data_IF_209769143213
#
_entry.id   IF_209769143213
#
_cell.length_a   1.000
_cell.length_b   1.000
_cell.length_c   1.000
_cell.angle_alpha   90.00
_cell.angle_beta   90.00
_cell.angle_gamma   90.00
#
_symmetry.space_group_name_H-M   'P 1'
#
loop_
_entity.id
_entity.type
_entity.pdbx_description
1 polymer ?
#
# COMPACT_ATOMS: atom_id res chain seq x y z
N UNK A 1 -1.01 15.51 -14.47
CA UNK A 1 -1.50 14.33 -13.99
C UNK A 1 -0.50 13.93 -13.14
N UNK A 2 -1.33 14.19 -11.23
CA UNK A 2 -0.34 13.98 -10.55
C UNK A 2 0.14 12.48 -10.78
N UNK A 3 1.55 12.52 -10.77
CA UNK A 3 2.55 11.40 -10.40
C UNK A 3 2.26 10.88 -9.30
N UNK A 4 1.73 9.65 -9.14
CA UNK A 4 1.73 8.81 -7.56
C UNK A 4 3.62 8.69 -7.25
N UNK A 5 4.15 9.15 -6.54
CA UNK A 5 5.74 8.94 -5.98
C UNK A 5 5.98 7.27 -5.96
N UNK A 6 5.06 6.41 -6.55
CA UNK A 6 5.15 5.29 -5.64
C UNK A 6 6.84 4.13 -5.67
N UNK A 7 7.54 5.18 -6.44
CA UNK A 7 9.23 4.67 -5.86
C UNK A 7 9.50 4.80 -4.44
N UNK A 8 8.74 5.97 -3.40
CA UNK A 8 8.87 6.38 -2.24
C UNK A 8 7.97 4.89 -1.52
N UNK A 9 6.86 4.06 -1.86
CA UNK A 9 6.66 2.91 -1.43
C UNK A 9 7.36 2.36 -0.90
N UNK A 10 8.31 1.48 -1.77
CA UNK A 10 9.47 0.77 -1.16
C UNK A 10 10.41 1.19 -0.34
N UNK A 11 10.70 2.69 -0.28
CA UNK A 11 11.60 3.06 0.73
C UNK A 11 10.97 3.46 1.78
N UNK A 12 9.48 3.46 1.60
CA UNK A 12 8.58 3.00 3.40
C UNK A 12 8.71 1.93 3.60
N UNK A 13 8.48 1.27 3.08
CA UNK A 13 8.41 -0.35 3.50
C UNK A 13 9.81 -0.64 4.02
N UNK A 14 10.83 -0.32 3.60
CA UNK A 14 12.30 -1.00 3.96
C UNK A 14 12.68 -0.11 5.13
N UNK A 15 11.52 1.04 5.44
CA UNK A 15 11.86 1.53 6.71
C UNK A 15 13.26 3.18 6.13
N UNK A 16 13.62 2.90 4.78
CA UNK A 16 14.45 3.77 4.68
C UNK A 16 13.49 5.23 5.20
N UNK A 17 12.79 5.60 5.26
CA UNK A 17 11.25 6.57 5.30
C UNK A 17 10.82 6.27 5.95
N UNK A 18 10.80 7.11 7.38
CA UNK A 18 10.31 6.31 8.42
C UNK A 18 9.09 7.30 8.27
N UNK A 19 7.91 7.18 9.16
CA UNK A 19 6.06 7.67 8.89
C UNK A 19 6.29 9.00 10.18
N UNK A 20 7.20 9.07 11.00
CA UNK A 20 7.09 10.29 11.64
C UNK A 20 8.20 11.13 11.63
N UNK A 21 8.91 11.04 10.83
CA UNK A 21 10.41 12.02 10.70
C UNK A 21 10.16 12.34 9.32
N UNK A 22 9.48 12.20 8.18
CA UNK A 22 9.88 12.34 7.05
C UNK A 22 8.73 12.85 6.15
N UNK A 23 8.47 13.95 5.37
CA UNK A 23 7.52 15.39 4.74
C UNK A 23 7.13 14.29 3.68
N UNK A 24 7.97 13.36 3.11
CA UNK A 24 7.96 12.62 1.70
C UNK A 24 7.07 11.68 1.93
N UNK A 25 6.72 11.18 3.43
CA UNK A 25 5.65 9.63 3.69
C UNK A 25 4.63 10.44 4.17
N UNK A 26 4.57 11.61 4.64
CA UNK A 26 3.29 12.74 4.44
C UNK A 26 2.87 13.20 3.36
N UNK A 27 3.99 13.68 2.22
CA UNK A 27 3.30 13.49 1.28
C UNK A 27 3.06 12.21 0.52
N UNK A 28 3.02 11.35 0.01
CA UNK A 28 2.96 10.39 -0.02
C UNK A 28 1.74 9.91 -0.07
N UNK A 29 1.38 10.43 1.36
CA UNK A 29 0.13 9.37 1.89
C UNK A 29 -1.10 10.44 1.77
N UNK A 30 -1.13 11.66 1.73
CA UNK A 30 -1.40 12.85 1.20
C UNK A 30 -2.15 12.48 -0.43
N UNK A 31 -1.43 12.53 -1.26
CA UNK A 31 -1.39 11.75 -2.58
C UNK A 31 -2.08 10.83 -3.04
N UNK A 32 -2.00 9.98 -2.74
CA UNK A 32 -2.69 8.83 -2.53
C UNK A 32 -4.10 8.84 -1.95
N UNK A 33 -4.53 9.58 -0.95
CA UNK A 33 -5.66 9.70 -0.37
C UNK A 33 -6.43 10.76 -1.61
N UNK A 34 -5.95 11.74 -1.84
CA UNK A 34 -6.52 12.32 -2.56
C UNK A 34 -6.94 11.95 -4.25
N UNK A 35 -6.17 11.63 -4.50
CA UNK A 35 -6.25 10.74 -5.63
C UNK A 35 -7.51 9.89 -5.45
N UNK A 36 -7.48 9.11 -4.73
CA UNK A 36 -8.34 8.21 -4.37
C UNK A 36 -9.90 9.04 -4.03
N UNK A 37 -9.84 9.92 -2.80
CA UNK A 37 -11.11 10.72 -2.67
C UNK A 37 -11.70 11.62 -4.21
N UNK A 38 -11.13 12.06 -5.19
CA UNK A 38 -11.51 12.37 -6.43
C UNK A 38 -12.41 11.56 -6.96
N UNK A 39 -12.44 10.26 -6.76
CA UNK A 39 -13.00 9.11 -7.35
C UNK A 39 -14.12 8.68 -6.45
N UNK A 40 -15.33 8.36 -7.09
CA UNK A 40 -16.83 8.51 -7.42
C UNK A 40 -17.22 7.10 -7.00
N UNK A 41 -16.49 6.46 -7.52
CA UNK A 41 -16.66 4.70 -7.80
C UNK A 41 -15.52 3.49 -7.54
N UNK A 42 -15.86 2.73 -7.18
CA UNK A 42 -14.48 2.22 -7.08
C UNK A 42 -14.12 0.95 -8.18
N UNK A 43 -14.79 1.43 -9.43
CA UNK A 43 -14.34 1.13 -10.42
C UNK A 43 -13.26 2.09 -10.93
N UNK A 44 -13.88 3.02 -11.24
CA UNK A 44 -12.70 4.35 -11.44
C UNK A 44 -11.85 4.18 -11.19
N UNK A 45 -11.17 3.74 -10.10
CA UNK A 45 -9.93 2.99 -8.97
C UNK A 45 -9.09 2.21 -9.93
N UNK A 46 -9.60 1.40 -10.41
CA UNK A 46 -8.86 0.49 -11.41
C UNK A 46 -7.87 0.76 -12.21
N UNK A 47 -8.82 2.04 -12.86
CA UNK A 47 -7.78 2.71 -14.42
C UNK A 47 -6.55 3.31 -13.35
N UNK A 48 -6.23 3.53 -12.39
CA UNK A 48 -5.39 3.76 -11.02
C UNK A 48 -4.16 2.57 -10.63
N UNK A 49 -4.61 1.42 -10.71
CA UNK A 49 -3.79 0.10 -10.78
C UNK A 49 -2.49 0.11 -11.93
N UNK A 50 -2.47 0.42 -13.08
CA UNK A 50 -1.67 0.48 -13.74
C UNK A 50 -0.67 1.71 -13.74
N UNK A 51 -0.77 2.69 -12.62
CA UNK A 51 0.43 3.38 -12.61
C UNK A 51 1.16 2.41 -11.60
N UNK A 52 1.05 1.73 -10.57
CA UNK A 52 1.90 0.52 -10.05
C UNK A 52 2.83 -0.41 -11.43
N UNK A 53 2.62 -0.47 -12.21
CA UNK A 53 2.71 -1.54 -13.08
C UNK A 53 4.11 -1.33 -13.46
N UNK A 54 4.99 -0.16 -13.44
CA UNK A 54 6.09 -0.04 -13.86
C UNK A 54 7.17 0.06 -12.67
N UNK A 55 6.69 -0.03 -11.47
CA UNK A 55 7.28 -0.09 -10.01
C UNK A 55 7.09 -1.25 -9.13
N UNK A 56 6.00 -2.14 -9.86
CA UNK A 56 5.75 -3.55 -8.92
C UNK A 56 7.15 -4.74 -9.23
N UNK A 57 7.37 -4.87 -10.48
CA UNK A 57 8.61 -5.57 -10.85
C UNK A 57 9.91 -5.33 -10.23
N UNK A 58 10.19 -3.96 -9.69
CA UNK A 58 11.43 -3.70 -8.55
C UNK A 58 11.06 -4.00 -7.22
N UNK A 59 9.91 -3.79 -6.91
CA UNK A 59 9.42 -4.21 -5.39
C UNK A 59 8.97 -5.36 -5.15
N UNK A 60 8.95 -6.56 -6.15
CA UNK A 60 8.87 -8.08 -6.35
C UNK A 60 10.44 -8.41 -5.99
N UNK A 61 11.47 -7.85 -6.98
CA UNK A 61 12.68 -7.83 -6.54
C UNK A 61 13.46 -7.27 -5.00
N UNK A 62 13.16 -6.15 -4.48
CA UNK A 62 13.70 -5.93 -3.47
C UNK A 62 12.87 -6.94 -2.10
N UNK A 63 11.93 -7.37 -2.43
CA UNK A 63 11.07 -8.65 -1.44
C UNK A 63 12.08 -9.99 -1.95
N UNK A 64 12.43 -10.03 -2.95
CA UNK A 64 13.08 -11.40 -3.37
C UNK A 64 14.59 -11.70 -2.38
N UNK A 65 14.82 -10.01 -2.31
CA UNK A 65 16.77 -9.90 -1.73
C UNK A 65 16.31 -10.16 0.11
N UNK A 66 15.23 -9.63 0.65
CA UNK A 66 14.89 -9.51 2.16
C UNK A 66 15.00 -10.84 3.01
N UNK A 67 15.86 -10.87 3.93
CA UNK A 67 15.36 -12.08 5.36
C UNK A 67 14.56 -11.88 5.47
N UNK A 68 13.88 -12.85 6.24
CA UNK A 68 12.25 -13.15 6.76
C UNK A 68 11.99 -12.57 7.53
N UNK A 69 13.09 -11.69 8.60
CA UNK A 69 12.75 -10.67 9.57
C UNK A 69 12.32 -9.37 8.57
N UNK A 70 13.06 -8.67 8.13
CA UNK A 70 13.07 -7.87 6.81
C UNK A 70 12.04 -8.33 6.27
N UNK A 71 11.04 -9.30 5.51
CA UNK A 71 10.18 -9.43 5.31
C UNK A 71 8.57 -9.09 6.23
N UNK A 72 8.83 -9.51 7.35
CA UNK A 72 7.54 -9.38 8.24
C UNK A 72 7.71 -8.19 8.68
N UNK A 73 8.85 -6.80 9.34
CA UNK A 73 9.00 -6.01 9.25
C UNK A 73 8.18 -5.12 7.90
N UNK A 74 8.55 -5.41 6.99
CA UNK A 74 8.15 -4.59 5.85
C UNK A 74 6.37 -5.26 5.65
N UNK A 75 5.92 -6.05 5.73
CA UNK A 75 4.22 -6.67 6.33
C UNK A 75 3.72 -5.86 7.57
N UNK A 76 4.40 -4.87 8.45
CA UNK A 76 4.25 -4.82 9.75
C UNK A 76 3.97 -3.05 9.23
N UNK A 77 4.96 -2.85 8.23
CA UNK A 77 5.17 -1.04 8.12
C UNK A 77 3.78 -1.01 7.15
N UNK A 78 3.65 -2.13 6.07
CA UNK A 78 2.13 -1.83 5.50
C UNK A 78 1.03 -1.70 5.66
N UNK A 79 0.88 -2.83 6.75
CA UNK A 79 -0.26 -3.25 7.62
C UNK A 79 -0.35 -1.66 8.75
N UNK A 80 0.50 -1.05 9.38
CA UNK A 80 0.73 0.12 9.85
C UNK A 80 0.04 1.16 9.09
N UNK A 81 0.48 1.77 7.42
CA UNK A 81 0.17 2.52 6.63
C UNK A 81 -1.33 2.33 6.43
N UNK A 82 -1.97 1.17 6.23
CA UNK A 82 -3.21 0.60 6.35
C UNK A 82 -4.08 0.94 7.13
N UNK A 83 -3.52 0.71 8.35
CA UNK A 83 -4.29 1.37 9.50
C UNK A 83 -4.11 2.63 10.14
N UNK A 84 -3.59 3.20 9.80
CA UNK A 84 -3.40 4.49 10.34
C UNK A 84 -3.71 5.81 9.59
N UNK A 85 -3.19 5.45 8.39
CA UNK A 85 -2.79 6.69 7.26
C UNK A 85 -3.56 7.06 6.10
N UNK A 86 -4.11 5.85 5.66
CA UNK A 86 -4.53 5.46 4.47
C UNK A 86 -6.28 5.42 4.51
N UNK A 87 -6.84 5.97 3.42
CA UNK A 87 -8.62 5.95 3.26
C UNK A 87 -9.00 4.59 3.02
N UNK A 88 -10.39 4.36 3.31
CA UNK A 88 -10.63 2.82 2.96
C UNK A 88 -10.13 2.72 1.32
N UNK A 89 -10.68 3.83 0.52
CA UNK A 89 -10.88 3.46 -1.13
C UNK A 89 -9.01 3.26 -1.41
N UNK A 90 -7.66 3.99 -0.64
CA UNK A 90 -6.54 4.12 -0.74
C UNK A 90 -6.24 2.64 -0.76
N UNK A 91 -6.66 2.10 0.36
CA UNK A 91 -6.44 0.48 0.96
C UNK A 91 -6.57 0.06 -0.35
N UNK A 92 -7.97 0.18 -0.77
CA UNK A 92 -8.71 -0.95 -1.49
C UNK A 92 -7.36 -0.70 -3.16
N UNK A 93 -6.86 0.57 -3.34
CA UNK A 93 -6.87 0.77 -4.93
C UNK A 93 -4.96 0.17 -4.42
N UNK A 94 -4.18 0.37 -3.39
CA UNK A 94 -2.99 -0.04 -3.34
C UNK A 94 -2.90 -1.79 -3.07
N UNK A 95 -3.97 -2.76 -2.02
CA UNK A 95 -4.08 -4.06 -2.13
C UNK A 95 -4.54 -5.02 -3.58
N UNK A 96 -5.36 -4.43 -4.57
CA UNK A 96 -5.83 -4.66 -5.53
C UNK A 96 -4.56 -4.49 -6.42
N UNK A 97 -4.10 -3.49 -6.62
CA UNK A 97 -2.64 -3.15 -7.66
C UNK A 97 -1.73 -4.33 -6.82
N UNK A 98 -1.24 -4.23 -5.64
CA UNK A 98 -0.23 -5.07 -5.38
C UNK A 98 -0.92 -6.78 -5.44
N UNK A 99 -1.76 -7.07 -5.60
CA UNK A 99 -2.45 -8.69 -5.55
C UNK A 99 -2.67 -9.31 -6.93
N UNK A 100 -2.98 -7.91 -7.59
CA UNK A 100 -3.27 -8.27 -9.36
C UNK A 100 -2.25 -9.06 -10.29
N UNK A 101 -0.71 -9.35 -10.03
CA UNK A 101 0.28 -9.64 -10.53
C UNK A 101 0.44 -10.69 -10.28
N UNK A 102 -0.02 -11.94 -10.75
CA UNK A 102 0.41 -13.37 -10.47
C UNK A 102 1.52 -13.70 -11.28
N UNK A 103 2.05 -13.10 -12.20
CA UNK A 103 3.33 -13.31 -12.59
C UNK A 103 4.95 -12.67 -11.29
N UNK A 104 4.47 -11.97 -10.55
CA UNK A 104 5.06 -11.28 -9.26
C UNK A 104 5.31 -12.45 -8.16
N UNK A 105 5.89 -13.67 -8.47
CA UNK A 105 6.00 -14.64 -6.60
C UNK A 105 6.16 -13.79 -5.61
N UNK A 106 7.09 -13.22 -5.57
CA UNK A 106 7.52 -13.17 -4.52
C UNK A 106 6.47 -11.55 -3.84
N UNK A 107 6.21 -10.89 -4.40
CA UNK A 107 5.03 -10.08 -4.66
C UNK A 107 3.41 -10.55 -3.65
N UNK A 108 3.10 -11.48 -4.78
CA UNK A 108 2.07 -12.29 -4.52
C UNK A 108 2.11 -13.00 -3.17
N UNK A 109 3.18 -13.49 -3.01
CA UNK A 109 3.69 -14.29 -0.88
C UNK A 109 3.49 -13.23 -0.71
N UNK A 110 3.92 -11.87 -0.46
CA UNK A 110 4.25 -11.30 0.53
C UNK A 110 3.26 -10.15 0.90
N UNK A 111 1.87 -10.04 -0.12
CA UNK A 111 0.38 -9.41 0.19
C UNK A 111 -0.03 -10.88 0.73
N UNK A 112 -0.29 -11.99 0.49
CA UNK A 112 -1.45 -13.12 0.81
C UNK A 112 -1.80 -13.12 2.79
N UNK A 113 -1.11 -12.67 3.11
CA UNK A 113 -1.46 -12.05 4.53
C UNK A 113 -2.14 -10.97 4.47
N UNK A 114 -1.45 -9.66 3.76
CA UNK A 114 -1.89 -8.74 4.11
C UNK A 114 -3.55 -8.13 3.65
N UNK A 115 -3.86 -8.97 2.07
CA UNK A 115 -4.95 -8.73 1.79
C UNK A 115 -6.00 -9.68 2.66
N UNK A 116 -5.59 -9.84 3.44
CA UNK A 116 -6.86 -10.50 4.64
C UNK A 116 -7.14 -9.95 5.31
N UNK A 117 -5.99 -9.00 6.42
CA UNK A 117 -6.08 -8.35 7.21
C UNK A 117 -6.65 -6.59 6.77
N UNK A 118 -5.85 -6.50 6.18
CA UNK A 118 -6.33 -4.91 5.27
C UNK A 118 -7.85 -4.56 5.91
N UNK A 119 -9.01 -5.50 5.27
CA UNK A 119 -10.06 -5.36 5.08
C UNK A 119 -10.79 -5.04 6.94
N UNK A 120 -10.09 -5.78 7.57
CA UNK A 120 -10.81 -6.31 8.88
C UNK A 120 -10.18 -5.51 9.92
N UNK A 121 -8.65 -4.75 9.96
CA UNK A 121 -8.40 -3.87 10.52
C UNK A 121 -9.92 -2.40 10.08
N UNK A 122 -9.66 -1.90 8.96
CA UNK A 122 -10.69 -0.98 8.89
C UNK A 122 -12.04 -0.89 8.70
N UNK A 123 -12.54 -2.24 8.94
CA UNK A 123 -13.74 -2.61 9.27
C UNK A 123 -14.24 -2.81 11.22
N UNK A 124 -12.75 -2.68 11.62
CA UNK A 124 -12.52 -2.63 13.22
C UNK A 124 -12.92 -1.26 13.39
N UNK A 125 -12.28 -0.32 12.64
CA UNK A 125 -12.18 1.25 13.30
C UNK A 125 -13.57 1.43 12.84
N UNK A 126 -14.15 1.13 11.91
CA UNK A 126 -15.64 1.65 11.78
C UNK A 126 -16.87 1.40 12.52
N UNK A 127 -16.46 -0.08 13.29
CA UNK A 127 -17.34 -0.44 14.60
C UNK A 127 -17.15 0.57 15.48
N UNK A 128 -15.58 0.91 15.61
CA UNK A 128 -15.58 1.45 16.79
C UNK A 128 -15.75 3.16 17.23
N UNK A 129 -16.14 3.85 15.66
CA UNK A 129 -16.13 5.28 15.51
C UNK A 129 -17.60 5.45 15.69
N UNK A 130 -18.55 4.25 15.33
CA UNK A 130 -19.76 4.17 15.39
C UNK A 130 -20.47 3.78 17.05
N UNK A 131 -19.29 3.92 17.94
CA UNK A 131 -20.49 3.67 19.37
C UNK A 131 -19.77 5.01 20.54
#
# INVERSE_FOLDING_TARGET
MEQLPISLLTDILTERIKRDSSEEYGNFVRSLNSLTEKQKNMEDLKQFENHFDKFLPQLDLVISTQNHEEIMNMKATLLDLFANDLSFKSIYLLSTALSNKNELTHLSQFMYPVTFWAPVIKSYELLTKAG
#
